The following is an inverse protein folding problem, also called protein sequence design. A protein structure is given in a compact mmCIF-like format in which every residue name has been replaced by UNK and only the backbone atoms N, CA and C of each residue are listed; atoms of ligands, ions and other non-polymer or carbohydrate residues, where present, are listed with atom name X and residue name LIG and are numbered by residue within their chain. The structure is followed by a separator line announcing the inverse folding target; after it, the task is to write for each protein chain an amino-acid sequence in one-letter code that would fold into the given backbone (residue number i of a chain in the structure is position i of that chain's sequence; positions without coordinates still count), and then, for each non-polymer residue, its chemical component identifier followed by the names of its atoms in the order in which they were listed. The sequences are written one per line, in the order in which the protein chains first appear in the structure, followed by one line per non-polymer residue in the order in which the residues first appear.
data_IF_984285087288
#
_entry.id   IF_984285087288
#
_cell.length_a   1.000
_cell.length_b   1.000
_cell.length_c   1.000
_cell.angle_alpha   90.00
_cell.angle_beta   90.00
_cell.angle_gamma   90.00
#
_symmetry.space_group_name_H-M   'P 1'
#
loop_
_entity.id
_entity.type
_entity.pdbx_description
1 polymer ?
#
# COMPACT_ATOMS: atom_id res chain seq x y z
N UNK A 1 -1.94 -6.38 10.89
CA UNK A 1 -0.76 -6.20 10.38
C UNK A 1 0.33 -5.85 11.19
N UNK A 2 1.24 -5.86 10.24
CA UNK A 2 2.88 -5.91 10.79
C UNK A 2 3.16 -4.85 10.91
N UNK A 3 3.04 -3.83 11.72
CA UNK A 3 3.44 -2.50 12.25
C UNK A 3 4.93 -2.73 12.69
N UNK A 4 6.02 -1.74 12.68
CA UNK A 4 7.21 -1.14 12.60
C UNK A 4 7.21 -1.21 14.76
N UNK A 5 8.34 -2.35 14.97
CA UNK A 5 8.10 -2.44 16.43
C UNK A 5 8.30 -1.45 17.11
N UNK A 6 7.85 -0.63 17.78
CA UNK A 6 8.35 0.50 18.84
C UNK A 6 9.46 -0.02 19.79
N UNK A 7 10.42 0.43 19.47
CA UNK A 7 11.47 0.13 20.77
C UNK A 7 10.87 0.54 22.15
N UNK A 8 11.52 -0.40 23.02
CA UNK A 8 11.21 -0.69 24.38
C UNK A 8 12.20 0.24 25.43
N UNK A 9 11.63 1.65 25.89
CA UNK A 9 12.30 2.84 26.91
C UNK A 9 13.00 1.75 27.95
N UNK A 10 14.12 2.02 28.33
CA UNK A 10 15.46 1.41 29.47
C UNK A 10 15.88 0.31 29.70
N UNK A 11 16.66 -0.28 28.57
CA UNK A 11 17.42 -1.19 28.12
C UNK A 11 18.77 -1.18 28.31
N UNK A 12 19.38 -1.48 28.97
CA UNK A 12 20.94 -1.78 28.95
C UNK A 12 21.49 -1.27 27.13
N UNK A 13 22.56 -0.49 27.31
CA UNK A 13 23.18 0.05 25.72
C UNK A 13 23.65 -1.33 24.94
N UNK A 14 24.36 -2.10 25.74
CA UNK A 14 24.32 -3.36 24.22
C UNK A 14 23.04 -3.57 24.44
N UNK A 15 22.56 -4.78 24.93
CA UNK A 15 20.93 -5.36 24.19
C UNK A 15 20.00 -3.96 23.51
N UNK A 16 20.11 -3.04 24.17
CA UNK A 16 19.58 -1.92 23.03
C UNK A 16 20.10 -1.63 21.67
N UNK A 17 21.19 -1.89 21.66
CA UNK A 17 22.02 -1.87 20.23
C UNK A 17 21.64 -2.83 19.16
N UNK A 18 22.03 -4.25 20.01
CA UNK A 18 21.38 -5.34 18.86
C UNK A 18 20.02 -5.39 18.44
N UNK A 19 19.03 -5.43 19.73
CA UNK A 19 17.84 -5.21 19.29
C UNK A 19 17.09 -4.41 17.98
N UNK A 20 17.96 -2.77 18.66
CA UNK A 20 17.61 -2.09 16.98
C UNK A 20 18.07 -2.35 15.91
N UNK A 21 19.25 -3.23 16.09
CA UNK A 21 20.04 -3.91 14.50
C UNK A 21 18.57 -4.59 13.98
N UNK A 22 18.19 -5.70 14.63
CA UNK A 22 17.29 -6.84 14.22
C UNK A 22 16.11 -5.80 14.33
N UNK A 23 15.56 -5.38 14.61
CA UNK A 23 14.04 -4.52 14.92
C UNK A 23 14.36 -3.47 13.45
N UNK A 24 15.04 -2.75 12.97
CA UNK A 24 15.46 -1.89 12.66
C UNK A 24 15.63 -2.87 11.06
N UNK A 25 15.69 -3.81 11.00
CA UNK A 25 15.95 -4.65 9.76
C UNK A 25 14.54 -5.31 9.66
N UNK A 26 14.00 -5.62 10.43
CA UNK A 26 12.67 -6.39 10.25
C UNK A 26 11.80 -5.13 9.84
N UNK A 27 11.70 -3.54 10.42
CA UNK A 27 10.28 -2.72 9.96
C UNK A 27 11.58 -2.33 8.51
N UNK A 28 12.56 -2.26 8.34
CA UNK A 28 12.84 -2.31 6.45
C UNK A 28 12.45 -3.03 5.76
N UNK A 29 12.10 -4.45 6.25
CA UNK A 29 11.68 -5.25 5.49
C UNK A 29 10.21 -5.58 5.07
N UNK A 30 9.42 -4.91 6.44
CA UNK A 30 8.14 -4.46 6.09
C UNK A 30 7.71 -3.53 5.45
N UNK A 31 8.84 -2.33 5.86
CA UNK A 31 8.45 -1.01 4.92
C UNK A 31 8.62 -1.28 3.22
N UNK A 32 10.05 -2.43 3.06
CA UNK A 32 10.18 -2.57 1.75
C UNK A 32 8.33 -3.33 0.85
N UNK A 33 8.22 -4.25 1.50
CA UNK A 33 6.76 -4.47 0.99
C UNK A 33 5.82 -3.95 0.75
N UNK A 34 5.88 -2.82 1.77
CA UNK A 34 4.48 -1.74 1.64
C UNK A 34 4.49 -0.54 0.68
N UNK A 35 5.77 -0.39 0.58
CA UNK A 35 5.83 0.80 -0.75
C UNK A 35 5.44 0.27 -1.97
N UNK A 36 5.84 -1.06 -2.65
CA UNK A 36 5.24 -1.66 -3.91
C UNK A 36 3.72 -1.53 -4.09
N UNK A 37 3.35 -1.85 -2.51
CA UNK A 37 1.47 -2.00 -2.40
C UNK A 37 0.84 -0.51 -2.65
N UNK A 38 1.70 0.62 -1.91
CA UNK A 38 0.65 1.91 -1.88
C UNK A 38 1.29 2.39 -3.22
N UNK A 39 2.22 1.98 -4.08
CA UNK A 39 2.79 2.57 -5.06
C UNK A 39 1.64 2.00 -6.66
N UNK A 40 1.42 0.33 -6.39
CA UNK A 40 0.17 -0.04 -6.41
C UNK A 40 -1.03 0.47 -6.90
N UNK A 41 -1.49 0.69 -5.56
CA UNK A 41 -2.19 1.95 -5.54
C UNK A 41 -2.77 3.11 -5.74
N UNK A 42 -1.25 4.11 -5.46
CA UNK A 42 -1.43 5.21 -6.33
C UNK A 42 -1.76 5.11 -7.71
N UNK A 43 -0.64 4.45 -8.57
CA UNK A 43 -1.12 4.11 -9.70
C UNK A 43 -2.69 3.67 -10.57
N UNK A 44 -2.86 2.16 -9.55
CA UNK A 44 -4.10 2.16 -10.15
C UNK A 44 -5.60 3.29 -10.16
N UNK A 45 -5.09 4.37 -8.94
CA UNK A 45 -6.75 5.31 -8.38
C UNK A 45 -6.31 6.08 -9.69
N UNK A 46 -5.19 6.73 -9.99
CA UNK A 46 -4.99 7.95 -10.82
C UNK A 46 -5.61 6.93 -12.59
N UNK A 47 -5.33 5.67 -12.91
CA UNK A 47 -5.63 5.39 -13.84
C UNK A 47 -7.23 5.17 -14.13
N UNK A 48 -7.64 4.58 -13.14
CA UNK A 48 -9.25 4.62 -12.61
C UNK A 48 -9.93 5.38 -12.31
N UNK A 49 -9.38 6.79 -11.76
CA UNK A 49 -10.25 7.81 -11.61
C UNK A 49 -11.63 7.13 -10.38
N UNK A 50 -11.27 6.28 -9.74
CA UNK A 50 -12.48 5.60 -9.07
C UNK A 50 -13.58 6.93 -8.20
N UNK A 51 -12.95 8.31 -7.79
CA UNK A 51 -13.59 9.20 -7.37
C UNK A 51 -14.06 9.70 -7.91
N UNK A 52 -14.25 9.74 -9.16
CA UNK A 52 -15.08 10.10 -10.11
C UNK A 52 -16.60 9.08 -9.89
N UNK A 53 -16.44 7.85 -9.75
CA UNK A 53 -17.28 6.97 -9.93
C UNK A 53 -18.16 7.12 -8.95
N UNK A 54 -17.40 7.60 -7.57
CA UNK A 54 -18.69 7.64 -6.05
C UNK A 54 -19.67 8.93 -6.22
N UNK A 55 -19.35 9.38 -7.89
CA UNK A 55 -20.32 10.81 -8.15
C UNK A 55 -21.83 10.12 -8.94
N UNK A 56 -21.53 8.71 -9.24
CA UNK A 56 -22.61 8.21 -10.16
C UNK A 56 -23.68 7.70 -8.56
N UNK A 57 -24.97 7.95 -8.79
CA UNK A 57 -25.92 7.80 -7.87
C UNK A 57 -26.66 6.69 -7.84
N UNK A 58 -26.25 5.49 -9.01
CA UNK A 58 -26.63 4.26 -9.04
C UNK A 58 -25.61 2.79 -9.08
N UNK A 59 -26.16 2.12 -8.20
CA UNK A 59 -24.80 1.03 -8.34
C UNK A 59 -25.21 -0.10 -9.75
N UNK A 60 -26.25 -0.13 -10.35
CA UNK A 60 -25.65 -0.85 -11.97
C UNK A 60 -24.73 0.36 -12.64
N UNK A 61 -24.66 1.28 -12.78
CA UNK A 61 -24.45 2.66 -13.01
C UNK A 61 -22.97 2.73 -13.06
N UNK A 62 -22.28 2.23 -11.80
CA UNK A 62 -21.10 2.74 -10.87
C UNK A 62 -20.30 1.54 -11.41
N UNK A 63 -20.56 -0.02 -11.50
CA UNK A 63 -19.71 -1.28 -11.75
C UNK A 63 -19.26 -0.91 -13.38
N UNK A 64 -20.40 -0.68 -14.25
CA UNK A 64 -19.76 -0.55 -15.67
C UNK A 64 -18.54 0.12 -15.72
N UNK A 65 -18.67 1.19 -15.81
CA UNK A 65 -17.52 2.68 -15.66
C UNK A 65 -16.16 1.82 -15.19
N UNK A 66 -16.55 1.34 -13.63
CA UNK A 66 -15.32 0.75 -13.05
C UNK A 66 -14.49 -0.62 -13.81
N UNK A 67 -15.57 -1.34 -13.92
CA UNK A 67 -14.86 -2.79 -14.66
C UNK A 67 -14.17 -1.93 -16.00
N UNK A 68 -14.89 -1.23 -16.74
CA UNK A 68 -14.09 -0.67 -17.90
C UNK A 68 -12.83 -0.35 -17.64
N UNK A 69 -12.59 1.04 -16.89
CA UNK A 69 -11.04 1.88 -16.72
C UNK A 69 -10.23 0.88 -15.55
N UNK A 70 -10.69 -0.26 -14.74
CA UNK A 70 -9.77 -1.35 -14.59
C UNK A 70 -9.29 -2.46 -15.45
N UNK A 71 -10.18 -3.03 -16.73
CA UNK A 71 -9.96 -3.41 -17.96
C UNK A 71 -8.60 -2.29 -18.49
N UNK A 72 -9.11 -1.41 -18.85
CA UNK A 72 -7.77 -0.40 -19.44
C UNK A 72 -6.90 -0.57 -19.00
N UNK A 73 -6.27 -0.04 -17.49
CA UNK A 73 -5.64 -0.10 -16.70
C UNK A 73 -4.60 -1.25 -17.26
N UNK A 74 -4.91 -2.59 -17.00
CA UNK A 74 -4.26 -3.64 -17.22
C UNK A 74 -3.82 -4.16 -18.47
N UNK A 75 -4.98 -3.87 -19.54
CA UNK A 75 -4.20 -3.69 -20.86
C UNK A 75 -3.17 -2.69 -21.33
N UNK A 76 -3.06 -1.22 -20.47
CA UNK A 76 -2.10 -0.83 -20.70
C UNK A 76 -0.82 -0.95 -19.56
N UNK A 77 -0.96 -2.02 -18.53
CA UNK A 77 0.14 -2.72 -18.09
C UNK A 77 1.09 -3.44 -19.24
N UNK A 78 0.06 -4.78 -19.99
CA UNK A 78 0.87 -5.22 -20.58
C UNK A 78 1.27 -4.80 -21.73
N UNK A 79 0.53 -3.84 -22.74
CA UNK A 79 1.13 -3.44 -24.00
C UNK A 79 2.23 -2.03 -23.35
#
# INVERSE_FOLDING_TARGET
MMTPIKGIKRQCQQNKNRDKTVNDLFSTAVSRFRQPIESLFNWLIQKTDIQKAIKVRSTKGLFIPIFGKIASAFIHLIF
#
